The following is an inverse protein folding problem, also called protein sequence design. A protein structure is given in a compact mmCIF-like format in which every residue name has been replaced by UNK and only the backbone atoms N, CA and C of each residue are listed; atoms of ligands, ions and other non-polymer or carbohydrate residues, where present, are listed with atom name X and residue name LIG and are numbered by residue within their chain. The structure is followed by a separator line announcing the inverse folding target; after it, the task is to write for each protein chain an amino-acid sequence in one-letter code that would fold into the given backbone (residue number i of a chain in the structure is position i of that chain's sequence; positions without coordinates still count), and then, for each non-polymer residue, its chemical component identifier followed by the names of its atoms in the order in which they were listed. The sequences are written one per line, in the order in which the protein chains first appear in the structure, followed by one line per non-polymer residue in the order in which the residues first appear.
data_IF_997239824100
#
_entry.id   IF_997239824100
#
_cell.length_a   1.000
_cell.length_b   1.000
_cell.length_c   1.000
_cell.angle_alpha   90.00
_cell.angle_beta   90.00
_cell.angle_gamma   90.00
#
_symmetry.space_group_name_H-M   'P 1'
#
loop_
_entity.id
_entity.type
_entity.pdbx_description
1 polymer ?
#
# COMPACT_ATOMS: atom_id res chain seq x y z
N UNK A 1 11.72 21.50 2.74
CA UNK A 1 11.71 21.25 1.32
C UNK A 1 10.39 20.57 0.97
N UNK A 2 10.04 20.13 0.06
CA UNK A 2 9.08 19.39 -0.53
C UNK A 2 9.53 18.44 -1.64
N UNK A 3 9.33 17.13 -1.19
CA UNK A 3 9.47 16.09 -1.70
C UNK A 3 8.74 16.03 -2.82
N UNK A 4 8.81 15.69 -4.08
CA UNK A 4 8.63 15.12 -5.24
C UNK A 4 8.48 13.91 -5.49
N UNK A 5 7.39 12.88 -5.31
CA UNK A 5 7.35 12.05 -4.99
C UNK A 5 7.02 11.19 -6.66
N UNK A 6 6.79 11.70 -7.39
CA UNK A 6 6.66 11.31 -8.78
C UNK A 6 8.12 11.77 -9.57
N UNK A 7 8.79 12.10 -9.17
CA UNK A 7 10.58 12.00 -9.65
C UNK A 7 11.29 11.65 -9.13
N UNK A 8 11.25 10.82 -7.12
CA UNK A 8 11.59 9.89 -6.53
C UNK A 8 11.26 8.39 -7.69
N UNK A 9 10.20 8.55 -7.90
CA UNK A 9 9.23 7.33 -8.49
C UNK A 9 9.95 6.37 -10.20
N UNK A 10 10.30 7.90 -10.87
CA UNK A 10 10.90 7.80 -12.58
C UNK A 10 12.15 7.06 -12.71
N UNK A 11 13.09 6.27 -11.59
CA UNK A 11 14.01 5.61 -11.65
C UNK A 11 13.30 4.49 -11.29
N UNK A 12 12.77 4.26 -10.66
CA UNK A 12 11.75 3.15 -10.40
C UNK A 12 11.01 2.63 -11.54
N UNK A 13 10.24 3.30 -11.66
CA UNK A 13 9.22 3.21 -13.48
C UNK A 13 10.12 2.21 -14.45
N UNK A 14 11.15 3.29 -14.56
CA UNK A 14 12.63 2.62 -15.70
C UNK A 14 12.56 1.14 -15.21
N UNK A 15 13.21 1.48 -13.97
CA UNK A 15 13.51 0.00 -13.93
C UNK A 15 13.31 -1.61 -14.09
N UNK A 16 11.29 -1.13 -13.68
CA UNK A 16 10.27 -2.15 -13.72
C UNK A 16 10.03 -2.12 -15.39
N UNK A 17 9.57 -1.29 -16.25
CA UNK A 17 9.91 -1.41 -17.62
C UNK A 17 11.04 -2.22 -17.72
N UNK A 18 11.72 -2.02 -17.93
CA UNK A 18 13.52 -2.78 -18.39
C UNK A 18 13.23 -3.84 -17.42
N UNK A 19 12.98 -4.81 -16.29
CA UNK A 19 12.97 -5.62 -15.67
C UNK A 19 11.46 -6.46 -15.24
N UNK A 20 10.72 -6.41 -15.92
CA UNK A 20 9.11 -7.03 -16.09
C UNK A 20 8.88 -8.48 -15.80
N UNK A 21 9.68 -8.94 -16.37
CA UNK A 21 9.46 -10.34 -16.79
C UNK A 21 10.65 -11.21 -15.91
N UNK A 22 11.54 -10.69 -14.89
CA UNK A 22 12.36 -11.55 -14.50
C UNK A 22 11.41 -11.07 -12.71
N UNK A 23 11.94 -12.17 -11.95
CA UNK A 23 11.76 -11.87 -10.43
C UNK A 23 12.15 -10.75 -9.74
N UNK A 24 11.29 -10.06 -8.96
CA UNK A 24 11.68 -8.56 -8.39
C UNK A 24 12.11 -8.52 -6.72
N UNK A 25 13.46 -7.88 -6.38
CA UNK A 25 13.56 -7.83 -5.14
C UNK A 25 12.97 -7.06 -4.60
N UNK A 26 11.81 -6.48 -3.45
CA UNK A 26 11.15 -5.10 -2.92
C UNK A 26 12.23 -4.47 -2.73
N UNK A 27 13.12 -5.31 -1.87
CA UNK A 27 13.99 -4.31 -1.20
C UNK A 27 14.78 -3.60 -2.22
N UNK A 28 15.26 -3.94 -2.72
CA UNK A 28 15.96 -3.42 -3.91
C UNK A 28 15.59 -2.08 -4.52
N UNK A 29 13.78 -2.25 -4.86
CA UNK A 29 13.32 -1.71 -5.88
C UNK A 29 12.82 -0.31 -4.74
N UNK A 30 12.56 -0.97 -3.73
CA UNK A 30 12.01 0.82 -2.92
C UNK A 30 13.57 1.54 -2.36
N UNK A 31 14.59 1.00 -2.28
CA UNK A 31 16.04 1.73 -2.37
C UNK A 31 15.89 2.78 -3.61
N UNK A 32 15.74 2.36 -4.55
CA UNK A 32 15.84 3.04 -5.76
C UNK A 32 14.76 4.41 -5.91
N UNK A 33 13.88 4.20 -4.84
CA UNK A 33 13.45 5.58 -4.28
C UNK A 33 13.65 6.58 -3.52
N UNK A 34 14.64 5.48 -2.56
CA UNK A 34 14.95 6.40 -1.34
C UNK A 34 14.03 6.18 -0.45
N UNK A 35 13.26 5.14 -0.26
CA UNK A 35 12.38 5.10 0.67
C UNK A 35 12.15 3.27 1.30
N UNK A 36 11.54 3.50 2.84
CA UNK A 36 11.65 1.72 3.44
C UNK A 36 10.83 0.94 2.12
N UNK A 37 10.95 -0.25 2.36
CA UNK A 37 9.77 -1.09 1.56
C UNK A 37 8.75 -1.01 2.29
N UNK A 38 8.43 -0.81 3.14
CA UNK A 38 7.06 -0.61 3.79
C UNK A 38 6.51 1.17 3.09
N UNK A 39 7.10 1.66 3.44
CA UNK A 39 6.50 3.54 2.44
C UNK A 39 6.07 2.88 1.17
N UNK A 40 7.48 2.43 0.68
CA UNK A 40 7.29 2.52 -1.42
C UNK A 40 6.27 1.67 -1.39
N UNK A 41 5.33 0.98 -1.17
CA UNK A 41 3.96 0.31 -2.01
C UNK A 41 3.12 0.90 -1.19
N UNK A 42 3.20 2.01 -0.70
CA UNK A 42 1.89 3.06 -0.24
C UNK A 42 2.10 4.07 -1.27
N UNK A 43 3.32 4.90 -1.19
CA UNK A 43 3.56 5.94 -2.15
C UNK A 43 3.48 5.67 -3.51
N UNK A 44 3.76 4.59 -3.88
CA UNK A 44 4.12 3.95 -5.16
C UNK A 44 2.43 3.93 -6.03
N UNK A 45 1.81 3.28 -4.93
CA UNK A 45 0.05 3.22 -5.20
C UNK A 45 -0.38 4.33 -4.87
N UNK A 46 -0.02 5.59 -4.47
CA UNK A 46 -0.47 6.57 -4.32
C UNK A 46 -0.18 7.90 -5.35
N UNK A 47 0.49 7.35 -6.10
CA UNK A 47 1.31 7.57 -7.08
C UNK A 47 0.86 7.75 -8.47
N UNK A 48 0.92 6.28 -8.43
CA UNK A 48 0.80 5.91 -10.02
C UNK A 48 -0.92 4.84 -9.96
N UNK A 49 -1.45 5.19 -9.12
CA UNK A 49 -2.80 4.08 -8.60
C UNK A 49 -3.24 3.08 -8.78
N UNK A 50 -2.08 2.20 -9.24
CA UNK A 50 -1.81 0.95 -9.32
C UNK A 50 -0.59 0.33 -8.05
N UNK A 51 -1.19 -1.06 -7.30
CA UNK A 51 0.19 -1.70 -6.85
C UNK A 51 1.27 -1.95 -7.60
N UNK A 52 2.23 -2.29 -7.13
CA UNK A 52 3.60 -2.96 -7.51
C UNK A 52 3.15 -4.12 -8.44
N UNK A 53 2.46 -4.92 -7.94
CA UNK A 53 2.28 -6.35 -8.98
C UNK A 53 0.76 -5.70 -9.71
N UNK A 54 0.05 -4.74 -9.38
CA UNK A 54 -0.65 -4.91 -10.56
C UNK A 54 -0.03 -4.05 -11.90
N UNK A 55 0.88 -3.31 -11.62
CA UNK A 55 1.78 -2.52 -12.70
C UNK A 55 2.65 -3.10 -13.29
N UNK A 56 3.21 -4.43 -12.59
CA UNK A 56 4.07 -5.34 -13.37
C UNK A 56 3.37 -6.30 -14.53
N UNK A 57 2.08 -6.67 -13.61
CA UNK A 57 1.30 -7.68 -14.42
C UNK A 57 0.57 -7.12 -15.93
N UNK A 58 0.06 -5.82 -15.42
CA UNK A 58 0.14 -4.66 -16.76
C UNK A 58 1.43 -4.75 -17.51
N UNK A 59 2.16 -4.31 -17.42
CA UNK A 59 3.49 -4.29 -17.99
C UNK A 59 3.01 -5.68 -18.74
N UNK A 60 3.58 -6.59 -18.12
CA UNK A 60 3.60 -8.23 -19.09
C UNK A 60 2.59 -8.37 -20.23
N UNK A 61 1.25 -8.25 -19.64
CA UNK A 61 0.13 -8.33 -20.58
C UNK A 61 0.23 -7.27 -21.79
N UNK A 62 0.46 -6.27 -21.35
CA UNK A 62 0.73 -5.17 -22.73
C UNK A 62 1.60 -5.39 -23.63
N UNK A 63 3.01 -5.62 -23.17
CA UNK A 63 4.23 -6.64 -23.96
C UNK A 63 3.60 -8.15 -24.55
N UNK A 64 2.95 -8.81 -23.59
CA UNK A 64 2.20 -9.58 -24.17
C UNK A 64 1.69 -9.93 -25.73
N UNK A 65 0.60 -8.36 -25.45
CA UNK A 65 -0.39 -8.58 -26.40
C UNK A 65 -0.09 -8.03 -28.08
N UNK A 66 1.59 -6.89 -27.78
CA UNK A 66 2.26 -6.60 -28.92
C UNK A 66 3.01 -7.93 -29.33
N UNK A 67 3.94 -8.73 -28.68
CA UNK A 67 4.45 -10.13 -29.42
C UNK A 67 3.33 -10.81 -29.71
N UNK A 68 1.64 -10.87 -29.21
CA UNK A 68 1.38 -11.58 -30.35
C UNK A 68 0.68 -11.53 -31.75
N UNK A 69 0.84 -9.83 -31.32
CA UNK A 69 -0.06 -9.02 -32.50
C UNK A 69 0.73 -9.14 -33.39
N UNK A 70 2.32 -8.98 -33.53
CA UNK A 70 2.99 -8.46 -34.59
C UNK A 70 4.17 -9.98 -34.67
N UNK A 71 4.42 -10.74 -34.04
CA UNK A 71 5.39 -11.81 -34.13
C UNK A 71 4.88 -13.12 -33.95
N UNK A 72 3.05 -13.48 -33.32
CA UNK A 72 2.18 -14.51 -33.77
C UNK A 72 2.90 -15.65 -33.15
N UNK A 73 3.87 -15.68 -32.13
CA UNK A 73 4.36 -16.31 -31.32
C UNK A 73 3.36 -17.82 -30.80
N UNK A 74 3.94 -18.85 -30.34
CA UNK A 74 2.90 -19.78 -29.67
C UNK A 74 2.48 -18.87 -28.25
N UNK A 75 1.39 -19.09 -27.77
CA UNK A 75 0.56 -18.27 -26.93
C UNK A 75 1.35 -19.16 -25.50
N UNK A 76 2.07 -20.26 -25.44
CA UNK A 76 2.23 -21.12 -24.02
C UNK A 76 3.79 -20.27 -24.32
N UNK A 77 4.25 -20.06 -25.24
CA UNK A 77 5.54 -19.44 -25.19
C UNK A 77 5.63 -17.98 -24.66
N UNK A 78 4.91 -17.15 -25.14
CA UNK A 78 4.76 -15.60 -24.14
C UNK A 78 4.07 -15.97 -23.23
N UNK A 79 3.53 -16.94 -22.91
CA UNK A 79 2.91 -16.85 -21.04
C UNK A 79 4.21 -17.12 -20.27
N UNK A 80 4.93 -18.30 -20.62
CA UNK A 80 6.44 -18.45 -20.13
C UNK A 80 6.96 -16.86 -19.74
N UNK A 81 7.28 -16.82 -21.33
CA UNK A 81 8.39 -15.43 -21.07
C UNK A 81 7.78 -14.10 -20.62
N UNK A 82 6.40 -13.71 -20.46
CA UNK A 82 5.90 -12.78 -19.71
C UNK A 82 5.63 -13.58 -17.65
N UNK A 83 6.39 -14.29 -17.35
CA UNK A 83 6.26 -14.99 -16.22
C UNK A 83 5.24 -15.55 -15.75
N UNK A 84 4.54 -15.84 -16.45
CA UNK A 84 3.16 -16.58 -15.63
C UNK A 84 3.17 -17.97 -15.95
N UNK A 85 2.86 -19.02 -14.63
CA UNK A 85 3.20 -19.77 -14.61
C UNK A 85 2.64 -20.93 -15.36
N UNK A 86 1.56 -20.52 -16.38
CA UNK A 86 0.71 -21.45 -17.13
C UNK A 86 -0.37 -20.36 -18.52
N UNK A 87 -0.52 -21.29 -19.21
CA UNK A 87 -0.98 -20.58 -20.09
C UNK A 87 -2.42 -20.84 -20.10
N UNK A 88 -3.03 -20.98 -18.86
CA UNK A 88 -4.45 -20.90 -18.24
C UNK A 88 -4.16 -20.01 -17.65
N UNK A 89 -3.19 -19.62 -16.78
CA UNK A 89 -3.71 -18.52 -15.99
C UNK A 89 -3.34 -17.40 -16.52
N UNK A 90 -2.34 -17.41 -17.46
CA UNK A 90 -1.97 -16.36 -18.96
C UNK A 90 -3.32 -15.89 -19.48
N UNK A 91 -4.05 -16.55 -20.06
CA UNK A 91 -5.28 -16.58 -20.91
C UNK A 91 -6.55 -15.80 -19.82
N UNK A 92 -6.47 -16.22 -18.66
CA UNK A 92 -7.38 -16.11 -18.08
C UNK A 92 -7.50 -14.19 -17.23
N UNK A 93 -5.91 -14.15 -16.81
CA UNK A 93 -5.28 -12.60 -16.86
C UNK A 93 -5.56 -11.51 -18.17
N UNK A 94 -5.20 -12.30 -19.19
CA UNK A 94 -5.06 -11.51 -20.49
C UNK A 94 -6.99 -11.25 -20.82
N UNK A 95 -7.52 -11.89 -20.84
CA UNK A 95 -8.89 -11.67 -21.24
C UNK A 95 -9.87 -10.86 -20.14
N UNK A 96 -9.29 -11.29 -18.51
CA UNK A 96 -9.55 -9.85 -17.59
C UNK A 96 -9.48 -8.70 -17.99
N UNK A 97 -8.17 -8.73 -18.61
CA UNK A 97 -7.44 -7.21 -18.68
C UNK A 97 -7.84 -6.62 -20.33
N UNK A 98 -7.99 -7.03 -21.59
CA UNK A 98 -8.55 -6.88 -22.37
C UNK A 98 -9.66 -7.11 -22.84
N UNK A 99 -10.71 -7.92 -22.24
CA UNK A 99 -11.68 -8.64 -22.82
C UNK A 99 -11.81 -9.17 -23.78
N UNK A 100 -10.20 -9.71 -24.40
CA UNK A 100 -10.50 -10.65 -25.42
C UNK A 100 -9.26 -11.37 -25.24
N UNK A 101 -9.23 -12.80 -25.72
CA UNK A 101 -8.35 -13.99 -25.47
C UNK A 101 -6.66 -13.70 -26.12
N UNK A 102 -5.79 -14.32 -25.78
CA UNK A 102 -4.79 -14.18 -26.60
C UNK A 102 -4.42 -14.67 -28.08
N UNK A 103 -5.61 -15.72 -28.22
CA UNK A 103 -5.89 -16.36 -29.33
C UNK A 103 -6.47 -15.10 -30.27
N UNK A 104 -7.35 -14.45 -30.24
CA UNK A 104 -8.43 -13.18 -30.88
C UNK A 104 -7.10 -12.07 -31.49
N UNK A 105 -6.09 -11.74 -30.43
CA UNK A 105 -5.21 -10.76 -30.39
C UNK A 105 -4.31 -11.25 -31.42
N UNK A 106 -3.56 -12.62 -31.83
CA UNK A 106 -3.00 -13.05 -32.83
C UNK A 106 -3.42 -13.40 -33.71
N UNK A 107 -4.73 -13.60 -34.08
CA UNK A 107 -5.48 -13.66 -35.15
C UNK A 107 -5.73 -12.63 -35.57
N UNK A 108 -5.48 -11.24 -34.94
CA UNK A 108 -5.90 -9.97 -35.27
C UNK A 108 -5.01 -9.18 -36.39
N UNK A 109 -5.42 -9.07 -37.52
CA UNK A 109 -4.68 -8.15 -38.76
C UNK A 109 -4.77 -7.13 -38.58
N UNK A 110 -5.56 -6.29 -38.02
CA UNK A 110 -5.91 -5.04 -38.07
C UNK A 110 -5.23 -4.02 -37.01
N UNK A 111 -4.84 -3.54 -37.43
CA UNK A 111 -3.83 -2.10 -36.07
C UNK A 111 -4.76 -1.51 -35.37
N UNK A 112 -5.74 -0.84 -36.21
CA UNK A 112 -6.50 0.27 -35.58
C UNK A 112 -7.21 -0.46 -34.76
N UNK A 113 -7.83 -2.20 -34.97
CA UNK A 113 -8.67 -2.41 -33.81
C UNK A 113 -7.82 -2.96 -32.41
N UNK A 114 -6.42 -3.49 -33.22
CA UNK A 114 -5.47 -3.86 -31.96
C UNK A 114 -5.44 -2.82 -31.06
N UNK A 115 -5.17 -2.10 -31.45
CA UNK A 115 -4.69 0.16 -30.79
C UNK A 115 -6.12 0.22 -29.78
N UNK A 116 -7.50 -0.16 -30.84
CA UNK A 116 -8.77 0.11 -29.69
C UNK A 116 -8.83 -0.62 -28.63
N UNK A 117 -8.06 -1.99 -29.13
CA UNK A 117 -8.33 -3.29 -27.70
C UNK A 117 -7.85 -2.46 -26.59
N UNK A 118 -5.97 -1.98 -27.06
CA UNK A 118 -4.84 -1.50 -26.38
C UNK A 118 -5.95 -0.07 -25.41
N UNK A 119 -6.09 0.78 -26.14
CA UNK A 119 -7.18 1.78 -25.34
C UNK A 119 -8.44 1.56 -24.49
N UNK A 120 -9.03 0.55 -24.42
CA UNK A 120 -9.99 -0.22 -24.03
C UNK A 120 -9.97 -0.86 -22.95
N UNK A 121 -8.67 -1.43 -22.71
CA UNK A 121 -8.56 -1.97 -21.63
C UNK A 121 -9.23 -1.30 -19.62
N UNK A 122 -9.44 -2.09 -19.35
CA UNK A 122 -10.28 -2.15 -18.29
C UNK A 122 -8.94 -0.79 -17.20
N UNK A 123 -8.28 -0.99 -17.23
CA UNK A 123 -7.19 -0.73 -16.08
C UNK A 123 -7.20 0.89 -16.86
N UNK A 124 -6.77 0.80 -18.84
CA UNK A 124 -6.44 2.06 -19.41
C UNK A 124 -7.66 2.94 -19.33
N UNK A 125 -8.87 2.33 -19.26
CA UNK A 125 -10.11 3.16 -18.57
C UNK A 125 -9.98 4.04 -17.33
N UNK A 126 -9.77 3.15 -16.40
CA UNK A 126 -9.65 3.56 -14.99
C UNK A 126 -8.07 5.08 -14.78
N UNK A 127 -7.50 4.98 -16.14
CA UNK A 127 -6.02 5.69 -15.96
C UNK A 127 -5.97 6.86 -17.19
N UNK A 128 -6.78 6.66 -17.79
CA UNK A 128 -6.58 7.27 -19.02
C UNK A 128 -7.33 8.83 -18.47
N UNK A 129 -7.14 9.45 -17.51
CA UNK A 129 -6.97 10.21 -16.68
C UNK A 129 -5.79 10.90 -15.91
N UNK A 130 -4.62 9.45 -16.01
CA UNK A 130 -3.25 9.43 -15.06
C UNK A 130 -2.37 9.24 -15.80
N UNK A 131 -2.49 7.96 -16.91
CA UNK A 131 -1.22 6.88 -16.95
C UNK A 131 -0.97 6.67 -18.74
N UNK A 132 -1.17 7.84 -19.38
CA UNK A 132 -0.53 7.32 -20.73
C UNK A 132 0.25 8.31 -21.08
N UNK A 133 0.45 9.38 -19.96
CA UNK A 133 1.18 10.46 -20.56
C UNK A 133 2.67 10.47 -19.67
N UNK A 134 3.43 9.13 -19.39
CA UNK A 134 4.28 8.71 -18.72
C UNK A 134 5.35 8.96 -19.50
N UNK A 135 5.14 8.27 -20.51
CA UNK A 135 5.94 7.73 -21.70
C UNK A 135 6.27 9.01 -22.56
N UNK A 136 5.38 10.26 -22.87
CA UNK A 136 5.87 11.20 -23.76
C UNK A 136 5.53 12.39 -23.25
N UNK A 137 4.61 12.56 -22.54
CA UNK A 137 4.62 14.53 -21.84
C UNK A 137 4.38 14.87 -20.31
N UNK A 138 5.68 15.12 -20.26
CA UNK A 138 6.25 16.06 -18.65
C UNK A 138 5.30 17.21 -17.95
N UNK A 139 4.14 17.30 -18.39
CA UNK A 139 2.93 18.01 -17.87
C UNK A 139 1.58 16.98 -17.00
N UNK A 140 2.69 17.11 -16.35
CA UNK A 140 0.95 16.82 -15.24
C UNK A 140 0.58 18.35 -15.04
N UNK A 141 -0.89 17.95 -15.66
CA UNK A 141 -1.51 18.98 -15.42
C UNK A 141 -2.24 18.88 -14.28
N UNK A 142 -1.83 20.02 -13.10
CA UNK A 142 -2.20 20.15 -11.95
C UNK A 142 -3.88 20.59 -11.85
N UNK A 143 -4.82 20.00 -12.37
CA UNK A 143 -6.26 20.39 -12.87
C UNK A 143 -7.33 19.75 -12.30
N UNK A 144 -7.35 18.89 -11.18
CA UNK A 144 -8.29 18.12 -10.66
C UNK A 144 -7.92 18.46 -9.06
N UNK A 145 -7.41 19.94 -9.01
CA UNK A 145 -7.70 20.51 -7.48
C UNK A 145 -9.51 20.29 -6.98
N UNK A 146 -9.83 19.09 -7.02
CA UNK A 146 -11.32 19.16 -6.10
C UNK A 146 -9.82 19.96 -4.36
N UNK A 147 -10.13 20.71 -3.66
CA UNK A 147 -9.90 21.12 -2.62
C UNK A 147 -10.02 20.12 -1.68
N UNK A 148 -9.60 19.26 -1.56
CA UNK A 148 -9.48 18.40 -0.31
C UNK A 148 -8.77 19.15 1.05
N UNK A 149 -10.03 19.31 2.00
CA UNK A 149 -9.50 20.08 2.81
C UNK A 149 -8.13 19.32 4.04
N UNK A 150 -7.30 19.44 3.92
CA UNK A 150 -6.14 18.92 4.34
C UNK A 150 -6.03 19.53 6.03
N UNK A 151 -6.95 18.24 6.27
CA UNK A 151 -6.81 18.01 7.97
C UNK A 151 -5.64 17.42 8.64
N UNK A 152 -4.46 17.11 8.36
CA UNK A 152 -3.32 17.16 8.22
C UNK A 152 -2.19 17.59 9.12
N UNK A 153 -2.29 17.02 10.19
CA UNK A 153 -0.85 18.07 11.26
C UNK A 153 0.32 16.95 11.06
N UNK A 154 1.01 17.94 11.35
CA UNK A 154 2.41 17.46 11.81
C UNK A 154 2.81 17.33 13.56
N UNK A 155 2.95 16.45 14.00
CA UNK A 155 2.83 16.01 15.47
C UNK A 155 4.26 15.41 15.91
N UNK A 156 4.85 15.73 17.02
CA UNK A 156 5.73 14.87 17.59
C UNK A 156 5.32 14.30 18.66
N UNK A 157 6.00 13.15 18.66
CA UNK A 157 5.71 11.78 19.65
C UNK A 157 6.96 11.86 20.05
N UNK A 158 7.27 11.70 21.82
CA UNK A 158 8.08 11.26 23.20
C UNK A 158 8.28 9.97 22.78
N UNK A 159 9.69 9.76 23.13
CA UNK A 159 10.39 8.50 23.19
C UNK A 159 9.39 7.63 24.29
N UNK A 160 8.94 6.79 24.17
CA UNK A 160 8.12 6.00 25.04
C UNK A 160 8.42 4.31 25.50
N UNK A 161 7.50 3.66 26.54
CA UNK A 161 7.82 2.53 26.61
C UNK A 161 6.39 1.99 25.82
N UNK A 162 6.62 0.92 25.40
CA UNK A 162 5.26 -0.01 24.56
C UNK A 162 4.78 -1.09 25.62
N UNK A 163 4.08 -1.34 25.85
CA UNK A 163 3.34 -2.78 26.41
C UNK A 163 2.45 -3.16 25.23
N UNK A 164 2.47 -4.19 24.94
CA UNK A 164 1.81 -5.32 23.85
C UNK A 164 1.82 -6.59 23.66
N UNK A 165 0.85 -6.92 23.16
CA UNK A 165 0.71 -8.27 22.72
C UNK A 165 0.64 -8.29 20.86
N UNK A 166 1.23 -9.20 20.40
CA UNK A 166 1.68 -9.01 18.94
C UNK A 166 0.39 -10.04 18.78
N UNK A 167 -0.13 -9.66 17.71
CA UNK A 167 -1.11 -10.83 16.73
C UNK A 167 -0.06 -10.70 15.24
N UNK A 168 -0.61 -12.33 15.06
CA UNK A 168 0.05 -11.98 13.74
C UNK A 168 -0.92 -13.15 12.62
N UNK A 169 -1.36 -12.46 11.69
CA UNK A 169 -2.65 -12.58 11.04
C UNK A 169 -3.35 -11.46 10.10
N UNK A 170 -4.21 -11.83 9.27
CA UNK A 170 -4.97 -10.50 8.27
C UNK A 170 -5.40 -9.51 9.28
N UNK A 171 -4.58 -8.49 9.16
CA UNK A 171 -5.51 -7.09 9.61
C UNK A 171 -6.68 -6.79 10.30
N UNK A 172 -7.14 -6.71 11.39
CA UNK A 172 -8.39 -5.90 11.73
C UNK A 172 -9.18 -7.57 12.04
N UNK A 173 -8.49 -8.51 11.57
CA UNK A 173 -8.42 -10.05 12.36
C UNK A 173 -8.15 -10.55 13.71
N UNK A 174 -9.00 -11.52 14.88
CA UNK A 174 -8.32 -11.85 15.83
C UNK A 174 -7.85 -11.05 16.83
N UNK A 175 -8.04 -9.77 17.20
CA UNK A 175 -8.03 -8.69 18.21
C UNK A 175 -8.08 -9.08 19.32
N UNK A 176 -9.34 -9.28 19.36
CA UNK A 176 -10.60 -9.57 20.76
C UNK A 176 -9.91 -9.87 21.77
N UNK A 177 -8.76 -10.90 21.84
CA UNK A 177 -8.50 -11.99 22.36
C UNK A 177 -6.99 -11.29 22.73
N UNK A 178 -6.76 -10.32 22.20
CA UNK A 178 -4.94 -9.97 22.07
C UNK A 178 -5.52 -8.36 23.11
N UNK A 179 -6.63 -7.80 22.75
CA UNK A 179 -6.94 -6.60 23.49
C UNK A 179 -7.49 -7.14 24.49
N UNK A 180 -7.95 -8.21 24.93
CA UNK A 180 -8.67 -9.18 26.62
C UNK A 180 -7.45 -9.57 27.25
N UNK A 181 -6.37 -10.32 26.84
CA UNK A 181 -4.71 -10.00 27.36
C UNK A 181 -4.51 -8.57 27.83
N UNK A 182 -4.24 -7.92 27.00
CA UNK A 182 -3.60 -6.55 27.17
C UNK A 182 -4.46 -5.68 28.46
N UNK A 183 -5.93 -5.65 27.80
CA UNK A 183 -6.34 -4.59 29.13
C UNK A 183 -6.84 -5.69 30.31
N UNK A 184 -6.47 -6.71 29.92
CA UNK A 184 -6.85 -7.79 31.76
C UNK A 184 -5.49 -7.33 32.45
N UNK A 185 -4.53 -7.15 31.94
CA UNK A 185 -3.02 -6.92 32.22
C UNK A 185 -3.16 -5.14 32.64
N UNK A 186 -3.56 -4.66 31.96
CA UNK A 186 -3.49 -2.57 31.88
C UNK A 186 -4.32 -2.48 33.41
N UNK A 187 -5.47 -3.33 33.58
CA UNK A 187 -6.38 -3.38 35.15
C UNK A 187 -5.86 -3.39 36.61
N UNK A 188 -4.79 -5.00 35.93
CA UNK A 188 -4.20 -5.11 37.18
C UNK A 188 -2.34 -3.91 37.76
N UNK A 189 -2.24 -3.67 36.45
CA UNK A 189 -1.17 -2.42 36.69
C UNK A 189 -1.89 -0.35 36.71
N UNK A 190 -2.94 -0.55 36.98
CA UNK A 190 -3.45 0.48 36.77
C UNK A 190 -2.83 1.44 35.76
N UNK A 191 -2.97 0.54 34.74
CA UNK A 191 -2.62 1.47 33.47
C UNK A 191 -3.62 1.46 32.54
N UNK A 192 -4.92 0.94 32.42
CA UNK A 192 -5.71 0.78 31.68
C UNK A 192 -6.38 2.05 30.52
N UNK A 193 -6.00 3.23 31.49
CA UNK A 193 -5.86 4.87 30.56
C UNK A 193 -4.90 4.94 29.94
N UNK A 194 -4.12 4.35 29.51
CA UNK A 194 -2.71 4.90 28.71
C UNK A 194 -3.20 4.50 27.46
N UNK A 195 -2.21 5.75 26.79
CA UNK A 195 -2.74 5.84 24.85
C UNK A 195 -2.82 4.71 24.01
N UNK A 196 -3.91 4.19 23.45
CA UNK A 196 -3.75 2.81 22.83
C UNK A 196 -3.07 3.44 21.16
N UNK A 197 -2.76 2.14 21.32
CA UNK A 197 -1.74 2.85 19.83
C UNK A 197 -1.83 0.96 19.13
N UNK A 198 -2.11 0.99 17.57
CA UNK A 198 -1.93 -0.40 16.73
C UNK A 198 -0.70 -0.18 16.23
N UNK A 199 0.52 -0.75 16.13
CA UNK A 199 1.79 -0.45 14.89
C UNK A 199 1.84 -1.72 14.04
N UNK A 200 1.71 -1.23 12.74
CA UNK A 200 1.52 -2.47 11.75
C UNK A 200 2.98 -2.29 11.03
N UNK A 201 3.45 -3.88 10.96
CA UNK A 201 5.12 -4.36 11.07
C UNK A 201 4.85 -4.34 9.51
N UNK A 202 4.05 -4.90 8.62
CA UNK A 202 4.05 -5.43 7.52
C UNK A 202 2.83 -5.29 6.45
N UNK A 203 3.52 -4.65 4.89
CA UNK A 203 2.48 -4.73 3.99
C UNK A 203 1.16 -5.21 3.63
N UNK A 204 0.05 -6.06 3.72
CA UNK A 204 -0.78 -6.94 3.51
C UNK A 204 -0.90 -6.96 1.77
N UNK A 205 -0.64 -6.04 0.63
CA UNK A 205 -0.31 -6.22 -0.72
C UNK A 205 0.95 -7.13 -0.68
N UNK A 206 1.99 -7.18 -0.22
CA UNK A 206 3.06 -8.46 -0.35
C UNK A 206 3.77 -9.25 0.58
N UNK A 207 3.10 -8.75 2.07
CA UNK A 207 2.94 -9.62 3.07
C UNK A 207 1.76 -10.52 3.12
N UNK A 208 2.05 -12.20 2.77
CA UNK A 208 0.93 -12.99 2.60
C UNK A 208 -0.15 -12.96 4.46
N UNK A 209 -1.39 -12.37 4.30
CA UNK A 209 -2.54 -11.83 5.04
C UNK A 209 -2.09 -12.42 6.31
N UNK A 210 -2.37 -14.26 6.17
CA UNK A 210 -1.66 -15.16 7.40
C UNK A 210 -0.32 -14.83 8.00
N UNK A 211 0.73 -13.96 7.99
CA UNK A 211 1.81 -13.59 7.96
C UNK A 211 1.82 -11.81 8.63
N UNK A 212 1.02 -11.59 8.14
CA UNK A 212 1.42 -9.92 8.86
C UNK A 212 1.20 -9.63 10.34
N UNK A 213 1.78 -9.07 10.43
CA UNK A 213 1.96 -8.56 12.12
C UNK A 213 1.49 -6.95 12.68
N UNK A 214 0.74 -7.12 13.74
CA UNK A 214 0.58 -6.16 14.27
C UNK A 214 0.54 -6.13 16.03
N UNK A 215 1.24 -5.01 16.48
CA UNK A 215 1.78 -4.87 17.49
C UNK A 215 0.35 -4.16 18.33
N UNK A 216 -0.76 -4.49 19.26
CA UNK A 216 -1.25 -3.88 19.84
C UNK A 216 -1.06 -3.36 21.18
N UNK A 217 -0.99 -2.22 21.30
CA UNK A 217 -0.41 -1.77 22.69
C UNK A 217 -0.71 -0.86 23.48
N UNK A 218 -0.07 -0.23 24.13
CA UNK A 218 -0.45 1.03 25.82
C UNK A 218 1.23 1.87 25.47
N UNK A 219 1.39 2.71 25.86
CA UNK A 219 2.23 3.37 26.05
C UNK A 219 2.34 3.75 27.40
N UNK A 220 3.01 3.17 28.08
CA UNK A 220 3.18 3.04 29.79
C UNK A 220 3.97 3.51 30.49
N UNK A 221 4.30 3.97 31.29
CA UNK A 221 5.46 4.13 32.48
C UNK A 221 6.80 2.88 32.13
N UNK A 222 8.08 3.82 32.26
CA UNK A 222 8.80 2.62 31.84
C UNK A 222 9.12 1.43 33.15
N UNK A 223 8.96 1.48 34.29
CA UNK A 223 8.69 0.55 35.24
C UNK A 223 7.58 -0.49 35.85
N UNK A 224 6.88 0.03 34.57
CA UNK A 224 5.55 -1.22 34.44
C UNK A 224 6.07 -2.27 34.21
N UNK A 225 5.51 -3.46 35.53
CA UNK A 225 5.85 -4.78 35.06
C UNK A 225 5.30 -5.57 34.12
N UNK A 226 5.08 -6.57 33.06
CA UNK A 226 4.88 -7.16 32.34
C UNK A 226 4.62 -8.74 32.55
N UNK A 227 3.26 -9.51 32.11
CA UNK A 227 3.08 -10.49 32.47
C UNK A 227 1.87 -11.04 31.45
N UNK A 228 2.25 -12.65 31.27
CA UNK A 228 1.35 -13.33 30.80
C UNK A 228 1.72 -13.12 29.74
N UNK A 229 1.30 -12.71 28.59
CA UNK A 229 1.47 -12.85 26.46
C UNK A 229 1.64 -11.21 26.21
N UNK A 230 1.98 -9.93 27.54
CA UNK A 230 2.31 -8.77 27.32
C UNK A 230 3.49 -8.61 27.22
N UNK A 231 4.07 -8.03 26.69
CA UNK A 231 5.98 -7.70 26.01
C UNK A 231 6.18 -6.51 26.15
N UNK A 232 7.45 -5.87 26.70
CA UNK A 232 7.66 -4.45 26.40
C UNK A 232 8.97 -4.39 25.18
N UNK A 233 8.50 -2.75 24.45
CA UNK A 233 9.61 -2.60 23.48
C UNK A 233 9.54 -0.85 23.80
N UNK A 234 10.72 -0.46 23.12
CA UNK A 234 10.95 0.83 22.75
C UNK A 234 9.80 1.40 22.14
N UNK A 235 9.27 2.25 22.27
CA UNK A 235 8.61 3.41 20.98
C UNK A 235 9.65 4.65 20.86
N UNK A 236 9.94 4.52 19.71
CA UNK A 236 11.06 5.63 19.33
C UNK A 236 10.57 7.08 19.57
N UNK A 237 9.08 6.98 19.33
CA UNK A 237 8.61 8.47 19.10
C UNK A 237 9.43 9.54 17.62
N UNK A 238 9.31 10.13 17.43
CA UNK A 238 9.83 10.90 16.31
C UNK A 238 8.93 12.04 16.02
N UNK A 239 8.74 12.19 14.56
CA UNK A 239 7.63 13.35 13.85
C UNK A 239 6.78 12.60 12.94
N UNK A 240 5.64 12.62 13.36
CA UNK A 240 4.96 11.98 12.46
C UNK A 240 3.45 13.01 11.62
N UNK A 241 3.24 12.40 10.53
CA UNK A 241 2.24 13.35 10.11
C UNK A 241 1.06 12.36 10.56
N UNK A 242 -0.10 13.07 10.80
CA UNK A 242 -1.37 12.27 11.32
C UNK A 242 -2.78 13.17 10.83
N UNK A 243 -3.56 12.23 10.46
CA UNK A 243 -4.74 12.45 9.83
C UNK A 243 -5.69 11.82 10.67
N UNK A 244 -6.64 12.35 11.45
CA UNK A 244 -7.25 12.37 12.37
C UNK A 244 -9.09 11.88 11.87
N UNK A 245 -9.62 10.92 12.32
CA UNK A 245 -11.05 10.40 11.89
C UNK A 245 -11.92 9.66 12.69
N UNK A 246 -13.35 9.73 12.51
CA UNK A 246 -14.17 8.95 12.75
C UNK A 246 -14.16 8.16 12.18
N UNK A 247 -14.32 6.46 12.66
CA UNK A 247 -14.52 5.17 11.92
C UNK A 247 -15.70 4.97 12.17
N UNK A 248 -16.72 4.38 11.59
CA UNK A 248 -18.16 4.20 12.30
C UNK A 248 -18.44 2.86 11.54
N UNK A 249 -17.32 2.21 10.65
CA UNK A 249 -17.56 1.11 10.25
C UNK A 249 -15.83 0.36 9.77
N UNK A 250 -15.49 -1.08 9.87
CA UNK A 250 -14.03 -1.60 9.87
C UNK A 250 -13.76 -1.20 8.34
N UNK A 251 -14.89 -1.60 7.19
CA UNK A 251 -14.48 -0.74 5.87
C UNK A 251 -13.87 0.60 5.68
N UNK A 252 -13.77 1.63 6.49
CA UNK A 252 -13.52 2.63 6.63
C UNK A 252 -11.97 2.58 6.46
N UNK A 253 -11.00 1.99 7.48
CA UNK A 253 -9.58 1.62 7.80
C UNK A 253 -8.73 1.76 6.46
N UNK A 254 -9.12 1.25 5.59
CA UNK A 254 -8.44 0.91 4.11
C UNK A 254 -8.64 2.24 3.30
N UNK A 255 -9.18 2.94 3.11
CA UNK A 255 -9.60 4.06 2.81
C UNK A 255 -8.87 5.35 3.62
N UNK A 256 -9.24 5.49 4.51
CA UNK A 256 -8.47 6.57 5.57
C UNK A 256 -6.98 6.42 5.21
N UNK A 257 -6.44 5.11 5.30
CA UNK A 257 -5.30 5.11 5.21
C UNK A 257 -4.11 5.26 3.67
N UNK A 258 -5.49 5.46 2.89
CA UNK A 258 -4.99 5.77 1.78
C UNK A 258 -5.68 6.99 1.49
N UNK A 259 -6.17 7.82 1.74
CA UNK A 259 -6.40 9.39 2.27
C UNK A 259 -5.05 9.93 2.89
N UNK A 260 -4.56 8.95 3.81
CA UNK A 260 -3.57 10.10 4.50
C UNK A 260 -2.15 9.60 3.95
N UNK A 261 -2.10 8.64 3.38
CA UNK A 261 -0.77 8.56 2.77
C UNK A 261 -0.94 9.65 1.23
N UNK A 262 -1.64 9.68 0.01
CA UNK A 262 -2.31 11.01 -0.64
C UNK A 262 -2.17 12.09 -0.11
N UNK A 263 -2.78 12.33 1.11
CA UNK A 263 -2.49 13.97 1.38
C UNK A 263 -0.88 14.09 2.05
N UNK A 264 -0.07 13.34 2.18
CA UNK A 264 1.45 13.01 2.27
C UNK A 264 2.14 13.22 0.79
N UNK A 265 1.92 12.85 -0.16
CA UNK A 265 2.45 12.81 -1.36
C UNK A 265 1.98 14.13 -1.78
N UNK A 266 1.17 14.78 -1.49
CA UNK A 266 0.43 15.76 -2.43
C UNK A 266 0.82 17.09 -1.64
N UNK A 267 0.94 17.20 -0.44
CA UNK A 267 1.87 17.98 0.10
C UNK A 267 3.24 18.25 0.21
N UNK A 268 4.23 16.95 -0.42
CA UNK A 268 5.21 16.63 -0.50
C UNK A 268 6.27 16.36 0.63
N UNK A 269 5.24 15.58 2.20
CA UNK A 269 6.26 15.46 2.85
C UNK A 269 7.06 14.40 2.65
N UNK A 270 8.52 14.71 3.30
CA UNK A 270 9.32 13.30 3.38
C UNK A 270 8.90 12.28 3.90
N UNK A 271 8.93 11.19 3.99
CA UNK A 271 8.71 9.81 4.97
C UNK A 271 9.58 9.70 5.59
N UNK A 272 9.77 9.31 6.65
CA UNK A 272 10.56 8.39 7.61
C UNK A 272 10.67 7.15 7.65
N UNK A 273 11.73 6.91 8.00
CA UNK A 273 12.03 5.44 8.71
C UNK A 273 11.54 4.77 9.45
N UNK A 274 10.29 5.56 10.55
CA UNK A 274 9.26 4.81 12.07
C UNK A 274 8.70 4.22 11.13
N UNK A 275 7.93 3.36 12.21
CA UNK A 275 6.76 2.53 11.96
C UNK A 275 5.94 3.30 11.52
N UNK A 276 4.31 2.80 10.79
CA UNK A 276 3.01 3.46 10.90
C UNK A 276 2.46 2.90 12.05
N UNK A 277 1.06 3.68 12.53
CA UNK A 277 0.42 3.43 13.77
C UNK A 277 -0.78 4.00 13.78
N UNK A 278 -1.77 3.50 14.34
CA UNK A 278 -3.03 3.86 14.05
C UNK A 278 -2.64 4.39 16.40
N UNK A 279 -3.64 5.76 16.47
CA UNK A 279 -3.42 6.04 17.66
C UNK A 279 -5.00 6.14 17.59
N UNK A 280 -5.40 5.56 18.73
CA UNK A 280 -6.76 5.49 19.50
C UNK A 280 -7.19 6.64 20.27
N UNK A 281 -8.15 7.23 20.20
CA UNK A 281 -8.32 8.38 21.37
C UNK A 281 -9.85 8.26 22.15
N UNK A 282 -10.47 6.84 21.28
CA UNK A 282 -11.69 6.49 21.77
C UNK A 282 -12.01 5.62 20.78
N UNK A 283 -12.95 4.58 21.77
CA UNK A 283 -13.35 3.48 20.60
C UNK A 283 -14.30 3.05 22.10
N UNK A 284 -15.61 2.73 21.50
CA UNK A 284 -17.34 2.37 21.53
C UNK A 284 -17.11 0.61 21.29
N UNK A 285 -16.61 -0.18 22.02
CA UNK A 285 -17.40 -1.89 21.78
C UNK A 285 -18.93 -2.18 21.33
N UNK A 286 -19.88 -1.05 21.87
CA UNK A 286 -21.25 -1.75 21.71
C UNK A 286 -21.72 -0.56 19.55
N UNK A 287 -21.19 0.02 19.63
CA UNK A 287 -21.18 0.50 18.23
C UNK A 287 -20.16 0.56 17.43
N UNK A 288 -19.01 -0.15 17.57
CA UNK A 288 -17.63 -0.45 17.21
C UNK A 288 -17.03 1.06 16.37
N UNK A 289 -17.61 2.38 16.74
CA UNK A 289 -16.89 4.03 16.24
C UNK A 289 -15.56 3.89 17.05
N UNK A 290 -15.03 4.31 16.11
CA UNK A 290 -13.73 5.07 16.89
C UNK A 290 -13.37 6.27 16.43
N UNK A 291 -12.49 7.39 17.51
CA UNK A 291 -11.75 7.84 16.66
C UNK A 291 -10.17 7.71 16.83
N UNK A 292 -9.84 7.54 15.70
CA UNK A 292 -8.22 7.17 15.42
C UNK A 292 -7.77 8.42 14.80
N UNK A 293 -6.41 8.12 15.01
CA UNK A 293 -5.30 9.05 14.08
C UNK A 293 -4.54 8.21 13.69
N UNK A 294 -4.59 8.44 12.23
CA UNK A 294 -3.50 7.24 11.08
C UNK A 294 -2.06 8.60 11.39
N UNK A 295 -1.10 7.42 11.55
CA UNK A 295 0.11 8.33 12.01
C UNK A 295 1.33 7.58 10.87
N UNK A 296 2.00 8.37 10.41
CA UNK A 296 3.21 8.30 9.12
C UNK A 296 4.28 8.25 10.26
N UNK A 297 5.54 8.12 10.03
CA UNK A 297 7.10 8.86 10.36
C UNK A 297 7.09 9.56 9.25
N UNK A 298 7.76 10.68 9.60
CA UNK A 298 7.67 11.94 9.12
C UNK A 298 9.57 12.42 9.03
N UNK A 299 9.74 12.99 8.46
CA UNK A 299 11.49 13.40 8.37
C UNK A 299 11.54 15.32 8.83
#
# INVERSE_FOLDING_TARGET
MRTDYQTKLKPVIRFLEQNYNVPLNLVEVAKLAALSPYHFHRVFKSVTGETLNEFLRRLRLQKAAHDLFYNKPPIIDVALEQGFSSSQNFAKAFRKHFDLSPSEVRECTNLTIFSQVLRKSKIGNAHSKNGNDLVENTSYNSSHTTQRRINMIKQQFDQGTLAYVRVTGPYGENYKPALDALYGWANSEGVADATCIFIYHDNPEITPAEKCRTDIGLLVPENVKVAGTVEKQLFVGGRYATLRKQITDMSQYGPAWNEHIAQIVDLGIEMGDGPCFELYHSFNPETNESDVSFCSSVR
#
